data_IF_254065378891
#
_entry.id   IF_254065378891
#
_cell.length_a   1.000
_cell.length_b   1.000
_cell.length_c   1.000
_cell.angle_alpha   90.00
_cell.angle_beta   90.00
_cell.angle_gamma   90.00
#
_symmetry.space_group_name_H-M   'P 1'
#
loop_
_entity.id
_entity.type
_entity.pdbx_description
1 polymer ?
#
# COMPACT_ATOMS: atom_id res chain seq x y z
N UNK A 1 7.07 -5.42 16.72
CA UNK A 1 6.78 -6.06 15.41
C UNK A 1 8.14 -5.13 14.57
N UNK A 2 9.14 -6.23 14.00
CA UNK A 2 10.30 -6.18 13.55
C UNK A 2 9.72 -6.42 12.05
N UNK A 3 9.45 -5.56 11.37
CA UNK A 3 9.68 -6.05 9.92
C UNK A 3 10.82 -6.62 8.61
N UNK A 4 10.77 -7.64 8.98
CA UNK A 4 12.42 -8.20 8.46
C UNK A 4 12.59 -7.84 7.06
N UNK A 5 12.90 -7.25 6.95
CA UNK A 5 13.52 -7.06 5.21
C UNK A 5 13.79 -7.82 4.03
N UNK A 6 14.12 -8.81 4.96
CA UNK A 6 14.90 -9.81 3.71
C UNK A 6 13.93 -10.59 3.66
N UNK A 7 12.43 -10.41 3.48
CA UNK A 7 11.91 -11.42 2.46
C UNK A 7 11.14 -10.59 1.43
N UNK A 8 11.63 -9.24 0.88
CA UNK A 8 11.75 -9.18 -0.21
C UNK A 8 12.79 -9.90 -1.50
N UNK A 9 11.88 -10.99 -1.66
CA UNK A 9 12.33 -11.57 -2.87
C UNK A 9 12.41 -10.43 -4.30
N UNK A 10 13.40 -11.00 -4.60
CA UNK A 10 12.53 -9.90 -6.37
C UNK A 10 12.01 -10.97 -6.74
N UNK A 11 10.48 -10.67 -6.62
CA UNK A 11 9.55 -11.50 -7.17
C UNK A 11 8.35 -10.68 -8.31
N UNK A 12 9.25 -9.77 -8.86
CA UNK A 12 8.02 -9.38 -9.89
C UNK A 12 8.78 -9.03 -11.41
N UNK A 13 9.90 -9.76 -11.36
CA UNK A 13 10.05 -10.32 -13.00
C UNK A 13 10.12 -11.64 -13.26
N UNK A 14 10.53 -12.29 -12.05
CA UNK A 14 11.42 -14.00 -12.40
C UNK A 14 9.86 -15.09 -12.23
N UNK A 15 8.75 -14.26 -11.71
CA UNK A 15 7.54 -14.93 -11.55
C UNK A 15 6.69 -14.75 -13.22
N UNK A 16 6.90 -13.87 -13.98
CA UNK A 16 6.58 -14.10 -15.32
C UNK A 16 7.83 -14.89 -16.04
N UNK A 17 7.98 -16.19 -16.14
CA UNK A 17 8.41 -17.25 -16.68
C UNK A 17 7.95 -17.47 -17.73
N UNK A 18 8.87 -17.63 -18.80
CA UNK A 18 9.12 -17.54 -20.16
C UNK A 18 8.35 -18.21 -20.87
N UNK A 19 7.26 -18.90 -20.79
CA UNK A 19 6.86 -20.44 -21.59
C UNK A 19 5.13 -19.52 -21.91
N UNK A 20 4.91 -18.77 -21.27
CA UNK A 20 2.86 -18.43 -21.92
C UNK A 20 2.97 -17.87 -22.77
N UNK A 21 1.68 -18.54 -23.84
CA UNK A 21 1.37 -18.26 -25.20
C UNK A 21 0.83 -16.62 -25.00
N UNK A 22 0.30 -15.82 -24.01
CA UNK A 22 0.46 -14.44 -23.78
C UNK A 22 1.42 -13.32 -23.21
N UNK A 23 2.59 -13.30 -24.28
CA UNK A 23 4.01 -12.35 -23.46
C UNK A 23 3.29 -11.27 -23.60
N UNK A 24 3.69 -10.19 -22.88
CA UNK A 24 4.44 -8.78 -22.73
C UNK A 24 5.27 -8.76 -23.69
N UNK A 25 4.96 -7.90 -24.68
CA UNK A 25 5.85 -7.42 -25.81
C UNK A 25 6.67 -6.70 -24.65
N UNK A 26 8.34 -6.41 -24.83
CA UNK A 26 9.12 -5.29 -24.60
C UNK A 26 8.49 -3.71 -24.15
N UNK A 27 8.66 -3.70 -23.00
CA UNK A 27 8.42 -1.96 -22.47
C UNK A 27 8.51 -1.29 -23.87
N UNK A 28 6.93 -0.97 -24.09
CA UNK A 28 6.81 -0.25 -25.24
C UNK A 28 6.14 1.38 -24.51
N UNK A 29 6.08 1.73 -23.21
CA UNK A 29 6.03 2.97 -22.48
C UNK A 29 6.74 2.93 -21.44
N UNK A 30 6.79 4.01 -20.24
CA UNK A 30 6.95 4.25 -19.44
C UNK A 30 6.57 5.37 -18.29
N UNK A 31 6.26 5.03 -16.78
CA UNK A 31 5.54 6.12 -16.29
C UNK A 31 6.43 6.46 -14.88
N UNK A 32 6.01 7.20 -14.28
CA UNK A 32 6.46 7.42 -12.78
C UNK A 32 5.85 7.03 -11.75
N UNK A 33 6.60 6.33 -10.98
CA UNK A 33 5.60 5.62 -9.95
C UNK A 33 5.09 6.23 -9.31
N UNK A 34 5.39 6.94 -8.53
CA UNK A 34 4.15 7.65 -7.85
C UNK A 34 2.68 7.82 -8.61
N UNK A 35 2.58 7.77 -10.22
CA UNK A 35 1.68 7.66 -10.65
C UNK A 35 1.14 6.47 -10.71
N UNK A 36 1.95 5.19 -10.50
CA UNK A 36 1.36 3.76 -10.80
C UNK A 36 1.43 3.67 -9.56
N UNK A 37 1.99 4.13 -8.26
CA UNK A 37 1.27 3.91 -7.54
C UNK A 37 -0.14 4.96 -6.71
N UNK A 38 -0.51 5.26 -7.40
CA UNK A 38 -1.64 6.29 -7.16
C UNK A 38 -2.58 5.90 -8.22
N UNK A 39 -2.19 5.25 -9.01
CA UNK A 39 -3.47 4.23 -9.95
C UNK A 39 -3.77 2.88 -9.08
N UNK A 40 -2.95 2.18 -8.51
CA UNK A 40 -2.84 1.15 -7.56
C UNK A 40 -3.68 1.22 -6.19
N UNK A 41 -3.38 2.47 -5.74
CA UNK A 41 -4.24 2.70 -4.36
C UNK A 41 -5.61 2.64 -4.88
N UNK A 42 -5.71 3.49 -5.90
CA UNK A 42 -7.44 4.07 -5.98
C UNK A 42 -8.13 2.82 -6.77
N UNK A 43 -6.77 2.08 -7.30
CA UNK A 43 -7.56 0.66 -7.84
C UNK A 43 -8.19 -0.41 -6.58
N UNK A 44 -7.11 -0.43 -5.30
CA UNK A 44 -7.72 -0.99 -4.31
C UNK A 44 -9.25 -0.34 -3.19
N UNK A 45 -8.96 1.27 -3.40
CA UNK A 45 -10.34 1.65 -2.99
C UNK A 45 -11.29 1.35 -3.62
N UNK A 46 -11.29 0.97 -4.93
CA UNK A 46 -12.55 0.96 -6.01
C UNK A 46 -13.17 -0.59 -5.90
N UNK A 47 -11.71 -1.57 -5.45
CA UNK A 47 -11.83 -3.01 -4.90
C UNK A 47 -12.90 -3.44 -4.12
N UNK A 48 -12.07 -3.05 -3.00
CA UNK A 48 -12.83 -2.32 -1.53
C UNK A 48 -14.55 -2.26 -1.60
N UNK A 49 -14.66 -1.52 -2.62
CA UNK A 49 -16.30 -1.60 -2.71
C UNK A 49 -16.60 -2.08 -4.03
N UNK A 50 -17.40 -3.25 -3.81
CA UNK A 50 -17.59 -3.82 -4.95
C UNK A 50 -18.77 -4.61 -4.68
N UNK A 51 -19.34 -4.17 -3.38
CA UNK A 51 -21.17 -3.68 -4.01
C UNK A 51 -21.03 -3.25 -2.06
N UNK A 52 -20.14 -3.62 -1.31
CA UNK A 52 -20.29 -3.95 0.48
C UNK A 52 -19.25 -4.64 1.25
N UNK A 53 -18.83 -3.88 2.21
CA UNK A 53 -17.61 -4.33 2.74
C UNK A 53 -18.05 -5.78 3.67
N UNK A 54 -18.16 -6.83 2.95
CA UNK A 54 -19.73 -7.50 3.24
C UNK A 54 -19.18 -8.62 4.64
N UNK A 55 -18.07 -8.47 5.08
CA UNK A 55 -18.32 -9.58 6.64
C UNK A 55 -17.38 -9.13 7.29
N UNK A 56 -15.97 -8.87 7.07
CA UNK A 56 -14.80 -8.68 7.77
C UNK A 56 -13.70 -7.72 8.10
N UNK A 57 -14.45 -7.12 9.37
CA UNK A 57 -13.27 -6.37 10.30
C UNK A 57 -13.55 -6.83 11.48
N UNK A 58 -13.69 -8.14 11.66
CA UNK A 58 -13.93 -9.13 12.92
C UNK A 58 -13.14 -8.84 14.08
N UNK A 59 -11.84 -7.70 13.92
CA UNK A 59 -11.11 -7.78 15.50
C UNK A 59 -10.91 -6.20 16.01
N UNK A 60 -11.87 -5.50 14.96
CA UNK A 60 -12.03 -3.95 15.82
C UNK A 60 -13.49 -3.95 16.29
N UNK A 61 -13.91 -4.72 15.45
CA UNK A 61 -15.58 -3.90 15.78
C UNK A 61 -16.01 -4.89 17.15
N UNK A 62 -15.28 -5.67 17.80
CA UNK A 62 -15.34 -5.94 19.41
C UNK A 62 -15.13 -5.17 20.34
N UNK A 63 -14.10 -3.65 20.25
CA UNK A 63 -13.46 -2.43 21.00
C UNK A 63 -14.38 -1.61 20.80
N UNK A 64 -15.15 -1.18 19.33
CA UNK A 64 -15.87 -0.26 19.07
C UNK A 64 -17.09 -0.26 19.91
N UNK A 65 -17.59 -1.54 19.28
CA UNK A 65 -19.52 -2.47 20.27
C UNK A 65 -19.51 -2.14 21.43
N UNK A 66 -18.00 -1.93 22.67
CA UNK A 66 -18.18 -1.61 23.66
C UNK A 66 -17.87 -0.44 24.20
N UNK A 67 -17.93 1.36 23.19
CA UNK A 67 -17.29 1.80 23.31
C UNK A 67 -18.48 3.17 23.05
N UNK A 68 -19.56 3.64 23.53
CA UNK A 68 -20.86 4.32 23.57
C UNK A 68 -20.04 5.40 22.92
N UNK A 69 -19.05 6.12 23.18
CA UNK A 69 -18.57 7.16 22.17
C UNK A 69 -18.20 7.01 20.95
N UNK A 70 -18.17 5.71 20.41
CA UNK A 70 -17.64 5.50 19.03
C UNK A 70 -18.94 5.42 17.61
N UNK A 71 -18.21 6.02 16.71
CA UNK A 71 -19.50 6.11 15.80
C UNK A 71 -20.28 4.21 15.39
N UNK A 72 -21.51 3.78 14.98
CA UNK A 72 -21.99 2.95 14.50
C UNK A 72 -20.81 2.71 13.35
N UNK A 73 -20.66 3.39 12.01
CA UNK A 73 -19.66 3.23 11.15
C UNK A 73 -17.88 3.50 11.17
N UNK A 74 -17.69 3.47 12.36
CA UNK A 74 -16.55 3.64 12.59
C UNK A 74 -15.27 2.85 11.68
N UNK A 75 -15.73 1.57 11.47
CA UNK A 75 -14.77 0.44 10.82
C UNK A 75 -14.74 1.06 8.88
N UNK A 76 -15.46 1.55 8.70
CA UNK A 76 -15.15 2.54 7.51
C UNK A 76 -14.74 3.71 7.77
N UNK A 77 -14.90 4.73 8.53
CA UNK A 77 -14.18 6.00 9.06
C UNK A 77 -12.78 5.74 8.81
N UNK A 78 -12.94 4.98 9.99
CA UNK A 78 -11.12 4.35 9.67
C UNK A 78 -10.40 3.96 8.78
N UNK A 79 -10.82 2.76 7.49
CA UNK A 79 -10.87 2.60 6.20
C UNK A 79 -10.20 3.90 5.75
N UNK A 80 -10.96 4.76 5.25
CA UNK A 80 -10.84 5.85 4.69
C UNK A 80 -10.04 6.95 5.07
N UNK A 81 -9.88 7.12 6.80
CA UNK A 81 -8.89 7.76 6.97
C UNK A 81 -7.19 7.26 6.68
N UNK A 82 -7.73 5.51 6.51
CA UNK A 82 -6.13 4.83 6.30
C UNK A 82 -5.82 5.43 4.78
N UNK A 83 -7.27 5.25 4.07
CA UNK A 83 -5.94 5.38 2.62
C UNK A 83 -6.52 6.51 2.33
N UNK A 84 -6.76 7.37 3.04
CA UNK A 84 -6.30 8.51 2.84
C UNK A 84 -4.93 9.39 2.94
N UNK A 85 -4.50 8.80 4.17
CA UNK A 85 -3.48 8.55 4.95
C UNK A 85 -2.28 7.67 3.95
N UNK A 86 -2.40 6.97 3.56
CA UNK A 86 -1.62 6.04 2.45
C UNK A 86 -1.73 7.04 1.21
N UNK A 87 -2.79 7.37 0.49
CA UNK A 87 -2.89 8.53 -0.33
C UNK A 87 -1.07 9.80 -0.38
N UNK A 88 -1.79 10.09 1.00
CA UNK A 88 -1.17 11.25 1.54
C UNK A 88 1.04 10.75 1.53
N UNK A 89 0.94 9.76 2.14
CA UNK A 89 2.50 8.92 1.69
C UNK A 89 2.72 9.18 0.80
N UNK A 90 2.26 8.31 -0.27
CA UNK A 90 2.29 8.28 -2.07
C UNK A 90 2.85 9.57 -2.20
N UNK A 91 1.89 10.43 -2.49
CA UNK A 91 2.13 12.27 -2.99
C UNK A 91 3.31 13.00 -2.19
N UNK A 92 3.35 12.93 -1.03
CA UNK A 92 4.51 13.45 -0.18
C UNK A 92 5.97 12.80 -0.85
N UNK A 93 6.08 11.42 -0.86
CA UNK A 93 7.27 11.10 -1.31
C UNK A 93 7.29 11.04 -2.77
N UNK A 94 6.43 11.06 -3.35
CA UNK A 94 6.72 11.27 -4.85
C UNK A 94 7.66 10.20 -5.44
N UNK A 95 7.63 9.18 -5.72
CA UNK A 95 9.14 8.35 -6.01
C UNK A 95 8.55 8.59 -7.98
N UNK A 96 9.88 9.08 -8.54
CA UNK A 96 10.10 9.76 -10.05
C UNK A 96 10.39 8.42 -10.68
N UNK A 97 10.88 7.67 -10.12
CA UNK A 97 11.29 6.22 -10.55
C UNK A 97 10.97 5.97 -11.71
N UNK A 98 11.19 5.14 -13.09
CA UNK A 98 10.68 5.10 -14.33
C UNK A 98 9.90 4.00 -13.94
N UNK A 99 8.75 3.58 -14.54
CA UNK A 99 8.03 2.36 -14.17
C UNK A 99 7.79 1.58 -15.71
N UNK A 100 8.60 0.62 -16.28
CA UNK A 100 8.13 0.24 -17.43
C UNK A 100 6.96 -0.61 -17.30
N UNK A 101 6.11 -0.04 -18.46
CA UNK A 101 4.92 -0.76 -18.11
C UNK A 101 4.77 -1.82 -19.68
N UNK A 102 4.18 -3.11 -19.92
CA UNK A 102 4.06 -4.08 -20.68
C UNK A 102 2.32 -4.07 -21.34
N UNK A 103 2.43 -4.48 -22.36
CA UNK A 103 1.29 -5.00 -23.16
C UNK A 103 1.44 -6.08 -23.35
N UNK A 104 -0.03 -6.48 -24.05
CA UNK A 104 -0.15 -7.63 -24.64
C UNK A 104 -0.64 -7.90 -25.88
N UNK A 105 -0.13 -7.99 -27.38
CA UNK A 105 -1.52 -7.92 -28.22
C UNK A 105 -2.25 -7.75 -28.85
N UNK A 106 -2.83 -6.76 -28.70
CA UNK A 106 -4.43 -7.05 -28.97
C UNK A 106 -5.07 -6.55 -28.18
N UNK A 107 -4.28 -6.34 -26.91
CA UNK A 107 -5.09 -5.96 -25.43
C UNK A 107 -4.39 -4.32 -25.15
N UNK A 108 -5.41 -3.64 -24.80
CA UNK A 108 -5.22 -1.81 -24.35
C UNK A 108 -5.10 -1.96 -23.04
N UNK A 109 -4.16 -3.20 -22.46
CA UNK A 109 -4.11 -3.18 -21.18
C UNK A 109 -2.29 -3.22 -20.63
N UNK A 110 -2.08 -2.17 -19.59
CA UNK A 110 -1.01 -2.32 -18.86
C UNK A 110 -0.65 -2.29 -18.18
N UNK A 111 0.72 -3.51 -17.39
CA UNK A 111 1.11 -4.04 -16.19
C UNK A 111 2.23 -3.10 -16.21
N UNK A 112 2.44 -2.49 -15.18
CA UNK A 112 3.60 -2.13 -14.38
C UNK A 112 4.50 -3.42 -13.43
N UNK A 113 5.86 -3.40 -13.73
CA UNK A 113 6.10 -4.47 -13.14
C UNK A 113 6.89 -3.78 -11.71
N UNK A 114 7.52 -4.76 -11.19
CA UNK A 114 8.55 -4.12 -9.93
C UNK A 114 9.46 -3.14 -10.54
N UNK A 115 10.28 -2.24 -10.00
CA UNK A 115 11.27 -1.42 -10.39
C UNK A 115 12.38 -1.33 -9.13
N UNK A 116 13.73 -0.92 -9.48
CA UNK A 116 14.79 -0.60 -8.41
C UNK A 116 14.18 0.70 -8.25
N UNK A 117 14.05 1.09 -6.38
CA UNK A 117 13.76 1.87 -6.25
C UNK A 117 15.10 2.60 -5.60
N UNK A 118 15.38 3.93 -4.78
CA UNK A 118 15.98 4.53 -4.01
C UNK A 118 15.59 4.83 -1.91
N UNK A 119 15.76 4.02 -1.85
CA UNK A 119 15.17 3.66 -0.10
C UNK A 119 15.70 5.14 0.48
N UNK A 120 15.40 5.40 1.35
CA UNK A 120 15.92 6.32 2.94
C UNK A 120 16.45 5.59 3.36
N UNK A 121 17.51 5.79 4.27
CA UNK A 121 18.13 5.72 5.26
C UNK A 121 17.44 5.49 6.62
N UNK A 122 17.38 4.34 6.75
CA UNK A 122 16.09 3.43 8.07
C UNK A 122 16.57 3.59 9.11
N UNK A 123 18.05 3.67 9.90
CA UNK A 123 18.30 3.72 11.10
C UNK A 123 18.23 5.08 11.96
N UNK A 124 18.65 6.04 11.10
CA UNK A 124 18.36 7.60 11.99
C UNK A 124 16.67 7.57 12.24
N UNK A 125 15.84 7.19 11.10
CA UNK A 125 14.18 7.21 11.39
C UNK A 125 13.81 6.05 12.40
N UNK A 126 14.41 4.83 12.37
CA UNK A 126 14.43 4.32 13.61
C UNK A 126 14.96 4.51 14.89
N UNK A 127 15.74 5.06 15.09
CA UNK A 127 16.49 6.13 16.07
C UNK A 127 15.39 7.58 16.92
N UNK A 128 14.93 7.80 15.95
CA UNK A 128 13.65 8.99 16.36
C UNK A 128 12.37 8.41 16.90
N UNK A 129 12.03 7.53 16.52
CA UNK A 129 10.80 6.54 16.78
C UNK A 129 11.12 6.16 18.56
N UNK A 130 12.18 5.10 18.63
CA UNK A 130 12.38 4.89 19.58
C UNK A 130 13.04 5.62 20.82
N UNK A 131 13.34 7.03 20.94
CA UNK A 131 13.06 8.28 21.93
C UNK A 131 12.30 8.81 22.23
N UNK A 132 11.30 8.64 21.00
CA UNK A 132 9.84 8.89 21.58
C UNK A 132 8.97 8.32 22.05
N UNK A 133 9.08 6.84 21.71
CA UNK A 133 8.46 6.06 22.68
C UNK A 133 8.72 5.41 24.15
N UNK A 134 9.60 6.41 24.57
CA UNK A 134 10.57 5.84 25.90
C UNK A 134 9.76 7.06 26.39
N UNK A 135 8.91 8.31 26.25
CA UNK A 135 8.13 9.14 26.77
C UNK A 135 6.69 8.87 27.16
N UNK A 136 6.29 7.46 27.10
CA UNK A 136 5.22 6.97 27.16
C UNK A 136 4.65 7.00 28.52
N UNK A 137 4.52 7.81 29.23
CA UNK A 137 3.40 7.94 30.75
C UNK A 137 2.11 7.35 30.20
N UNK A 138 0.88 6.16 30.59
CA UNK A 138 -0.24 6.16 30.52
C UNK A 138 -0.44 7.35 30.78
N UNK A 139 -2.08 8.20 30.33
CA UNK A 139 -2.74 9.09 30.62
C UNK A 139 -3.48 8.20 31.73
N UNK A 140 -3.32 8.63 33.08
CA UNK A 140 -4.17 8.05 34.18
C UNK A 140 -5.57 8.68 34.10
N UNK A 141 -6.96 8.17 33.89
CA UNK A 141 -7.92 8.96 34.62
C UNK A 141 -8.05 9.67 35.65
N UNK A 142 -8.44 11.20 35.82
CA UNK A 142 -8.91 11.53 36.91
C UNK A 142 -9.98 11.06 37.35
#
# INVERSE_FOLDING_TARGET
MAISLERLKPHAYQQLDTDLPHRPKAPFNWQLDVFHSLHCLNYVRKSLDREHYSSHLEHMESLARNSPHLPDDWGRIHLDHCLDQLMQSVLCHADLSPVPMFSWEGVPLFLGVGQTHTCRAWGPIRGWLDRRNERYTPIEEE
#
